data_IF_178394205910
#
_entry.id   IF_178394205910
#
_cell.length_a   1.000
_cell.length_b   1.000
_cell.length_c   1.000
_cell.angle_alpha   90.00
_cell.angle_beta   90.00
_cell.angle_gamma   90.00
#
_symmetry.space_group_name_H-M   'P 1'
#
loop_
_entity.id
_entity.type
_entity.pdbx_description
1 polymer ?
#
# COMPACT_ATOMS: atom_id res chain seq x y z
N UNK A 1 -1.71 -2.67 19.20
CA UNK A 1 -1.49 -1.41 19.34
C UNK A 1 -0.79 -1.09 17.59
N UNK A 2 -1.45 -0.12 16.42
CA UNK A 2 -0.50 -0.08 15.45
C UNK A 2 -0.61 1.57 15.11
N UNK A 3 -2.05 2.08 15.32
CA UNK A 3 -2.26 3.63 15.23
C UNK A 3 -1.06 4.33 16.47
N UNK A 4 -0.45 4.34 17.41
CA UNK A 4 0.08 4.82 17.98
C UNK A 4 1.68 5.21 17.74
N UNK A 5 2.02 4.44 16.51
CA UNK A 5 3.38 4.54 16.20
C UNK A 5 3.18 5.12 14.29
N UNK A 6 2.39 5.36 13.92
CA UNK A 6 1.58 6.19 12.67
C UNK A 6 1.21 7.49 12.93
N UNK A 7 2.09 8.28 11.90
CA UNK A 7 2.11 9.66 11.99
C UNK A 7 0.38 9.66 11.19
N UNK A 8 -0.14 8.51 10.26
CA UNK A 8 -1.50 9.32 10.05
C UNK A 8 -1.99 7.85 9.83
N UNK A 9 -3.02 7.56 9.43
CA UNK A 9 -3.86 6.17 8.74
C UNK A 9 -3.00 5.38 7.84
N UNK A 10 -2.60 6.66 6.75
CA UNK A 10 -2.04 6.07 5.30
C UNK A 10 -1.09 5.92 5.60
N UNK A 11 -0.06 5.60 6.70
CA UNK A 11 1.00 4.46 7.34
C UNK A 11 0.57 3.32 7.54
N UNK A 12 -0.58 3.11 7.60
CA UNK A 12 -1.09 1.64 8.32
C UNK A 12 -1.74 0.91 6.72
N UNK A 13 -0.81 0.10 6.44
CA UNK A 13 -1.01 -0.65 4.85
C UNK A 13 -1.62 -2.12 5.47
N UNK A 14 -2.77 -2.93 4.94
CA UNK A 14 -3.00 -3.98 5.44
C UNK A 14 -2.42 -5.19 4.31
N UNK A 15 -1.68 -6.09 5.40
CA UNK A 15 -1.47 -7.22 4.64
C UNK A 15 -1.74 -8.11 3.92
N UNK A 16 -1.98 -9.00 3.00
CA UNK A 16 -2.31 -10.21 2.10
C UNK A 16 -3.92 -9.15 1.62
N UNK A 17 -4.30 -8.04 1.53
CA UNK A 17 -5.19 -7.74 1.01
C UNK A 17 -4.89 -7.57 -0.43
N UNK A 18 -5.35 -7.96 -1.06
CA UNK A 18 -5.31 -8.05 -3.01
C UNK A 18 -5.79 -6.16 -3.17
N UNK A 19 -6.46 -5.83 -2.78
CA UNK A 19 -6.41 -4.08 -3.08
C UNK A 19 -5.29 -3.80 -3.26
N UNK A 20 -4.45 -3.73 -1.94
CA UNK A 20 -3.44 -3.36 -1.96
C UNK A 20 -2.44 -3.11 -3.39
N UNK A 21 -2.39 -4.13 -4.05
CA UNK A 21 -1.90 -3.93 -5.59
C UNK A 21 -2.51 -3.49 -6.42
N UNK A 22 -4.07 -3.44 -6.25
CA UNK A 22 -4.49 -2.59 -6.93
C UNK A 22 -4.21 -0.72 -7.19
N UNK A 23 -4.39 -0.37 -5.86
CA UNK A 23 -4.14 1.24 -5.20
C UNK A 23 -2.61 1.36 -5.29
N UNK A 24 -1.32 0.57 -5.01
CA UNK A 24 -0.56 1.37 -4.98
C UNK A 24 0.55 0.65 -6.63
N UNK A 25 1.44 1.30 -7.03
CA UNK A 25 2.32 0.53 -8.37
C UNK A 25 3.01 -0.50 -7.77
N UNK A 26 3.39 -1.09 -9.03
CA UNK A 26 4.10 -2.29 -8.55
C UNK A 26 5.65 -1.91 -8.46
N UNK A 27 6.06 -2.99 -7.40
CA UNK A 27 7.75 -2.39 -7.04
C UNK A 27 8.46 -2.64 -8.29
N UNK A 28 8.19 -3.33 -9.51
CA UNK A 28 9.25 -3.25 -10.50
C UNK A 28 8.07 -3.85 -11.39
N UNK A 29 8.47 -3.42 -13.05
CA UNK A 29 7.78 -4.14 -13.83
C UNK A 29 7.89 -5.40 -13.77
N UNK A 30 8.44 -6.47 -13.25
CA UNK A 30 8.99 -8.01 -13.22
C UNK A 30 7.80 -8.16 -12.20
N UNK A 31 7.74 -7.44 -10.99
CA UNK A 31 6.70 -7.88 -9.76
C UNK A 31 5.65 -7.15 -9.53
N UNK A 32 4.69 -6.98 -11.18
CA UNK A 32 3.29 -6.43 -11.02
C UNK A 32 2.49 -7.64 -10.52
N UNK A 33 1.73 -7.63 -9.67
CA UNK A 33 0.84 -8.73 -9.41
C UNK A 33 1.39 -8.82 -7.92
N UNK A 34 2.41 -8.59 -7.81
CA UNK A 34 3.12 -9.54 -6.49
C UNK A 34 3.52 -8.36 -5.33
N UNK A 35 4.43 -7.56 -5.69
CA UNK A 35 4.91 -6.25 -4.75
C UNK A 35 4.41 -5.17 -5.44
N UNK A 36 3.84 -4.76 -4.37
CA UNK A 36 3.26 -2.74 -4.32
C UNK A 36 4.29 -2.18 -3.67
N UNK A 37 4.81 -1.02 -4.42
CA UNK A 37 5.75 -0.04 -3.64
C UNK A 37 4.65 0.75 -2.81
N UNK A 38 4.66 0.89 -1.15
CA UNK A 38 4.13 1.77 -0.32
C UNK A 38 4.62 2.56 -0.11
N UNK A 39 5.41 2.99 -0.39
CA UNK A 39 6.59 3.90 0.22
C UNK A 39 5.97 5.46 -0.58
N UNK A 40 5.11 5.54 -1.68
CA UNK A 40 4.80 6.10 -2.46
C UNK A 40 3.07 7.08 -1.70
N UNK A 41 2.64 8.09 -2.68
CA UNK A 41 0.74 7.96 -2.28
C UNK A 41 0.28 6.92 -3.20
N UNK A 42 -0.77 6.39 -2.75
CA UNK A 42 -1.90 5.23 -3.52
C UNK A 42 -2.20 5.94 -4.86
N UNK A 43 -2.62 5.57 -6.28
CA UNK A 43 -2.75 5.40 -7.15
C UNK A 43 -3.96 6.29 -7.05
N UNK A 44 -5.19 5.55 -6.42
CA UNK A 44 -6.65 5.46 -5.62
C UNK A 44 -6.69 6.07 -4.58
N UNK A 45 -7.76 6.88 -4.11
CA UNK A 45 -8.21 7.44 -2.68
C UNK A 45 -8.33 5.81 -1.79
N UNK A 46 -8.47 5.99 -0.66
CA UNK A 46 -9.19 4.85 0.03
C UNK A 46 -10.46 5.82 0.33
N UNK A 47 -11.90 4.91 -0.54
CA UNK A 47 -12.89 5.24 -0.32
C UNK A 47 -13.21 4.43 0.96
#
# INVERSE_FOLDING_TARGET
MLYRWADSFDHIIPGHDPMVLQRYPAGTPETAEWIAQVDVVPLTQWT
#
